data_IF_903737758632
#
_entry.id   IF_903737758632
#
_cell.length_a   1.000
_cell.length_b   1.000
_cell.length_c   1.000
_cell.angle_alpha   90.00
_cell.angle_beta   90.00
_cell.angle_gamma   90.00
#
_symmetry.space_group_name_H-M   'P 1'
#
loop_
_entity.id
_entity.type
_entity.pdbx_description
1 polymer ?
#
# COMPACT_ATOMS: atom_id res chain seq x y z
N UNK A 1 63.74 9.98 27.04
CA UNK A 1 62.21 9.77 27.58
C UNK A 1 61.16 10.08 25.63
N UNK A 2 61.45 9.28 25.30
CA UNK A 2 60.58 8.61 24.74
C UNK A 2 59.12 8.39 25.02
N UNK A 3 58.64 8.46 23.56
CA UNK A 3 57.13 8.10 23.37
C UNK A 3 57.26 6.64 22.65
N UNK A 4 55.92 6.31 22.59
CA UNK A 4 55.71 5.24 21.30
C UNK A 4 54.67 5.91 20.60
N UNK A 5 54.51 5.78 19.85
CA UNK A 5 53.16 5.41 19.01
C UNK A 5 52.70 4.73 18.79
N UNK A 6 51.15 4.37 18.09
CA UNK A 6 50.74 2.77 17.51
C UNK A 6 49.94 2.17 18.50
N UNK A 7 48.59 2.07 18.32
CA UNK A 7 47.96 1.58 17.23
C UNK A 7 47.02 1.71 16.62
N UNK A 8 46.53 2.27 15.28
CA UNK A 8 45.30 2.02 14.25
C UNK A 8 45.10 0.55 14.40
N UNK A 9 43.63 0.03 15.02
CA UNK A 9 43.54 -1.64 14.35
C UNK A 9 43.07 -1.26 13.71
N UNK A 10 43.83 -1.96 12.19
CA UNK A 10 43.06 -2.65 11.19
C UNK A 10 42.53 -3.98 11.50
N UNK A 11 40.94 -4.24 11.07
CA UNK A 11 40.50 -5.12 10.45
C UNK A 11 41.41 -5.68 9.50
N UNK A 12 42.19 -6.68 9.51
CA UNK A 12 42.85 -7.75 7.99
C UNK A 12 41.50 -8.54 7.52
N UNK A 13 40.79 -7.98 5.83
CA UNK A 13 40.18 -8.96 5.50
C UNK A 13 41.25 -10.39 5.49
N UNK A 14 40.51 -11.32 5.94
CA UNK A 14 41.07 -12.55 5.86
C UNK A 14 40.01 -13.56 4.85
N UNK A 15 40.49 -13.92 3.68
CA UNK A 15 39.54 -14.47 2.71
C UNK A 15 40.50 -16.15 3.72
N UNK A 16 39.27 -17.07 3.67
CA UNK A 16 39.66 -18.43 4.04
C UNK A 16 37.86 -19.11 3.60
N UNK A 17 37.38 -20.05 2.85
CA UNK A 17 36.90 -20.62 1.91
C UNK A 17 36.87 -21.92 3.05
N UNK A 18 36.00 -22.07 3.70
CA UNK A 18 35.90 -23.51 3.49
C UNK A 18 34.58 -24.30 2.92
N UNK A 19 34.77 -26.03 2.33
CA UNK A 19 34.25 -26.46 1.22
C UNK A 19 32.76 -26.33 0.66
N UNK A 20 32.28 -26.33 -0.21
CA UNK A 20 30.83 -26.88 -0.30
C UNK A 20 31.65 -28.84 -0.59
N UNK A 21 30.60 -29.15 0.36
CA UNK A 21 30.38 -30.29 0.26
C UNK A 21 29.15 -30.54 -0.15
N UNK A 22 28.76 -30.79 -1.55
CA UNK A 22 27.60 -31.05 -2.14
C UNK A 22 27.72 -32.40 -2.29
N UNK A 23 26.62 -33.20 -1.18
CA UNK A 23 26.23 -34.35 -0.84
C UNK A 23 25.11 -34.51 -1.12
N UNK A 24 24.67 -34.84 -2.30
CA UNK A 24 23.75 -35.02 -2.70
C UNK A 24 23.05 -36.24 -1.82
N UNK A 25 21.64 -36.03 -1.25
CA UNK A 25 20.61 -36.59 -0.03
C UNK A 25 19.36 -37.63 -1.11
N UNK A 26 20.24 -38.30 -1.76
CA UNK A 26 19.26 -38.51 -3.19
C UNK A 26 18.22 -39.80 -1.82
N UNK A 27 16.91 -39.31 -1.88
CA UNK A 27 15.48 -39.72 -1.16
C UNK A 27 15.80 -41.07 -1.91
N UNK A 28 16.37 -42.07 -1.22
CA UNK A 28 16.16 -44.05 -1.52
C UNK A 28 14.63 -44.30 -1.09
N UNK A 29 13.98 -43.53 -1.62
CA UNK A 29 12.45 -44.77 -0.98
C UNK A 29 12.78 -46.47 -0.61
N UNK A 30 13.23 -47.10 0.18
CA UNK A 30 12.69 -48.55 0.30
C UNK A 30 11.82 -48.71 -0.15
N UNK A 31 11.91 -49.47 -1.55
CA UNK A 31 10.94 -50.75 -2.17
C UNK A 31 11.09 -51.49 -0.94
N UNK A 32 10.29 -52.22 -0.61
CA UNK A 32 9.93 -53.43 0.52
C UNK A 32 9.81 -54.49 -0.84
N UNK A 33 10.64 -55.06 -1.71
CA UNK A 33 10.53 -56.53 -2.36
C UNK A 33 10.10 -57.29 -1.54
N UNK A 34 9.03 -58.18 -1.25
CA UNK A 34 8.91 -58.95 -0.78
C UNK A 34 8.18 -60.13 -1.93
N UNK A 35 9.50 -61.20 -2.74
CA UNK A 35 9.00 -62.15 -3.50
C UNK A 35 8.48 -63.31 -2.53
N UNK A 36 7.29 -63.93 -3.17
CA UNK A 36 6.62 -65.30 -2.90
C UNK A 36 5.92 -65.59 -3.91
N UNK A 37 6.82 -66.54 -4.87
CA UNK A 37 6.69 -67.76 -5.44
C UNK A 37 5.64 -68.44 -5.18
N UNK A 38 4.20 -68.39 -5.13
CA UNK A 38 3.60 -69.92 -5.61
C UNK A 38 2.11 -69.81 -6.17
N UNK A 39 2.76 -71.27 -7.26
CA UNK A 39 1.78 -71.43 -8.07
C UNK A 39 0.01 -72.02 -7.95
N UNK A 40 -0.47 -71.63 -8.93
CA UNK A 40 -1.87 -72.32 -8.12
C UNK A 40 -3.26 -72.43 -9.63
N UNK A 41 -2.98 -73.19 -10.47
CA UNK A 41 -3.74 -73.14 -12.04
C UNK A 41 -5.17 -73.67 -11.39
N UNK A 42 -6.05 -72.82 -11.30
CA UNK A 42 -7.27 -73.06 -11.55
C UNK A 42 -8.08 -72.41 -12.44
N UNK A 43 -8.84 -73.63 -14.12
CA UNK A 43 -10.10 -73.50 -14.61
C UNK A 43 -10.86 -72.33 -14.67
N UNK A 44 -10.66 -72.03 -16.27
CA UNK A 44 -11.32 -71.30 -17.27
C UNK A 44 -13.01 -71.79 -16.82
N UNK A 45 -13.90 -71.27 -16.32
CA UNK A 45 -15.42 -71.21 -16.61
C UNK A 45 -16.02 -70.30 -17.50
N UNK A 46 -15.81 -70.13 -18.58
CA UNK A 46 -16.81 -68.93 -19.43
C UNK A 46 -18.19 -69.39 -18.93
N UNK A 47 -18.57 -68.15 -18.00
CA UNK A 47 -20.17 -67.37 -17.77
C UNK A 47 -20.27 -66.29 -18.62
N UNK A 48 -20.96 -66.41 -19.24
CA UNK A 48 -21.10 -64.88 -20.36
C UNK A 48 -22.47 -63.96 -19.35
N UNK A 49 -21.31 -63.38 -18.34
CA UNK A 49 -22.19 -62.01 -17.58
C UNK A 49 -22.12 -61.02 -17.75
N UNK A 50 -23.46 -60.75 -18.53
CA UNK A 50 -23.44 -59.16 -19.24
C UNK A 50 -23.08 -57.91 -18.14
N UNK A 51 -21.97 -56.86 -18.42
CA UNK A 51 -21.36 -56.07 -17.65
C UNK A 51 -23.29 -55.09 -17.12
N UNK A 52 -22.89 -54.95 -15.74
CA UNK A 52 -24.32 -54.11 -14.93
C UNK A 52 -24.18 -53.12 -15.82
N UNK A 53 -25.13 -52.47 -16.31
CA UNK A 53 -25.36 -50.96 -17.13
C UNK A 53 -24.88 -49.93 -16.47
N UNK A 54 -23.73 -49.05 -16.92
CA UNK A 54 -23.64 -48.02 -16.09
C UNK A 54 -24.45 -47.22 -15.57
N UNK A 55 -24.84 -46.92 -14.38
CA UNK A 55 -25.26 -46.49 -13.09
C UNK A 55 -25.43 -45.05 -14.10
N UNK A 56 -26.76 -43.86 -13.92
CA UNK A 56 -26.99 -43.22 -14.54
C UNK A 56 -26.28 -42.11 -13.65
N UNK A 57 -25.81 -41.49 -14.62
CA UNK A 57 -24.31 -40.13 -14.01
C UNK A 57 -25.87 -39.31 -13.02
N UNK A 58 -24.69 -38.91 -11.84
CA UNK A 58 -25.68 -38.19 -10.66
C UNK A 58 -26.08 -36.74 -11.97
N UNK A 59 -26.94 -36.25 -11.70
CA UNK A 59 -27.33 -35.13 -12.47
C UNK A 59 -26.52 -33.57 -11.96
N UNK A 60 -26.15 -33.23 -12.72
CA UNK A 60 -25.05 -31.99 -12.50
C UNK A 60 -25.87 -30.94 -12.37
N UNK A 61 -25.94 -30.69 -10.90
CA UNK A 61 -26.88 -29.64 -10.27
C UNK A 61 -25.86 -28.34 -10.51
N UNK A 62 -26.03 -27.22 -11.16
CA UNK A 62 -25.17 -26.07 -11.42
C UNK A 62 -26.05 -25.84 -10.16
N UNK A 63 -24.83 -24.95 -9.64
CA UNK A 63 -25.20 -24.30 -8.26
C UNK A 63 -25.47 -22.82 -9.07
N UNK A 64 -26.57 -22.26 -8.55
CA UNK A 64 -27.34 -20.68 -8.83
C UNK A 64 -25.68 -19.92 -8.49
N UNK A 65 -25.97 -18.50 -9.74
CA UNK A 65 -24.96 -17.64 -9.81
C UNK A 65 -24.96 -17.19 -8.22
N UNK A 66 -23.38 -16.38 -8.26
CA UNK A 66 -23.27 -16.10 -6.90
C UNK A 66 -24.19 -14.89 -6.55
N UNK A 67 -24.45 -14.67 -5.54
CA UNK A 67 -25.23 -12.67 -5.40
C UNK A 67 -24.69 -11.78 -5.98
N UNK A 68 -25.46 -10.87 -6.42
CA UNK A 68 -24.70 -9.38 -6.89
C UNK A 68 -23.93 -9.05 -5.93
N UNK A 69 -22.54 -8.19 -6.42
CA UNK A 69 -22.08 -7.71 -4.73
C UNK A 69 -22.60 -6.39 -4.64
N UNK A 70 -22.69 -6.20 -3.00
CA UNK A 70 -22.83 -5.16 -2.44
C UNK A 70 -21.64 -3.99 -2.35
N UNK A 71 -21.87 -3.07 -2.55
CA UNK A 71 -21.31 -1.62 -1.84
C UNK A 71 -20.54 -1.55 -0.80
N UNK A 72 -19.46 -1.65 -0.06
CA UNK A 72 -18.71 -1.74 1.27
C UNK A 72 -18.82 -0.55 1.85
N UNK A 73 -19.23 -0.80 3.13
CA UNK A 73 -19.41 0.29 3.78
C UNK A 73 -18.78 1.56 3.70
N UNK A 74 -19.35 2.49 3.56
CA UNK A 74 -18.13 4.00 3.74
C UNK A 74 -18.07 4.13 1.88
N UNK A 75 -17.91 3.36 1.42
CA UNK A 75 -17.67 3.34 -0.44
C UNK A 75 -18.92 4.12 -0.89
N UNK A 76 -18.79 4.67 -1.60
CA UNK A 76 -20.01 5.55 -2.56
C UNK A 76 -19.55 5.42 -4.43
N UNK A 77 -20.47 6.04 -5.11
CA UNK A 77 -20.25 6.08 -6.33
C UNK A 77 -19.57 6.49 -7.07
N UNK A 78 -18.44 6.16 -7.56
CA UNK A 78 -17.71 7.52 -8.27
C UNK A 78 -16.06 7.70 -7.50
N UNK A 79 -16.18 6.81 -6.45
CA UNK A 79 -15.02 6.54 -5.48
C UNK A 79 -14.21 6.05 -6.19
N UNK A 80 -12.62 6.70 -6.22
CA UNK A 80 -11.80 5.97 -6.64
C UNK A 80 -11.04 5.59 -6.14
N UNK A 81 -10.69 3.81 -6.72
CA UNK A 81 -10.00 2.98 -6.02
C UNK A 81 -8.09 3.13 -5.71
N UNK A 82 -7.35 2.28 -5.15
CA UNK A 82 -6.35 2.24 -5.47
C UNK A 82 -6.02 1.27 -6.74
N UNK A 83 -4.76 1.87 -6.91
CA UNK A 83 -4.14 0.95 -8.67
C UNK A 83 -3.52 0.08 -8.61
N UNK A 84 -3.96 -1.21 -9.03
CA UNK A 84 -3.39 -2.27 -9.20
C UNK A 84 -1.68 -2.66 -9.86
N UNK A 85 -1.14 -3.03 -9.14
CA UNK A 85 0.11 -3.67 -9.97
C UNK A 85 -0.21 -4.53 -10.97
N UNK A 86 0.99 -4.81 -11.87
CA UNK A 86 1.13 -5.66 -13.04
C UNK A 86 0.57 -7.38 -12.50
N UNK A 87 0.77 -7.84 -11.36
CA UNK A 87 0.46 -8.92 -10.42
C UNK A 87 -0.85 -8.70 -9.82
N UNK A 88 -2.02 -7.64 -9.90
CA UNK A 88 -2.93 -7.54 -9.86
C UNK A 88 -3.36 -7.43 -7.73
N UNK A 89 -2.29 -7.32 -7.39
CA UNK A 89 -2.74 -6.54 -6.26
C UNK A 89 -2.62 -5.19 -5.71
N UNK A 90 -3.49 -4.62 -5.09
CA UNK A 90 -3.23 -3.23 -4.65
C UNK A 90 -1.87 -2.77 -4.36
N UNK A 91 -1.71 -1.22 -4.95
CA UNK A 91 -0.63 -0.51 -4.39
C UNK A 91 -0.85 -0.10 -3.11
N UNK A 92 -0.28 0.04 -1.66
CA UNK A 92 -0.31 0.39 -0.73
C UNK A 92 1.32 1.20 -0.65
N UNK A 93 1.38 1.86 0.60
CA UNK A 93 2.56 2.27 0.92
C UNK A 93 3.43 1.64 1.27
N UNK A 94 3.43 0.39 1.72
CA UNK A 94 4.03 -0.34 2.38
C UNK A 94 4.70 -1.56 1.26
N UNK A 95 5.23 -1.68 0.41
CA UNK A 95 5.75 -2.01 -0.93
C UNK A 95 7.12 -2.28 -1.06
N UNK A 96 7.50 -3.16 -0.67
CA UNK A 96 9.00 -2.92 -0.57
C UNK A 96 9.89 -2.39 0.17
N UNK A 97 9.78 -2.52 1.44
CA UNK A 97 10.20 -1.70 2.09
C UNK A 97 11.76 -2.04 2.73
N UNK A 98 12.44 -0.91 2.65
CA UNK A 98 13.51 -1.60 3.94
C UNK A 98 13.12 -2.16 4.86
N UNK A 99 14.28 -2.55 5.52
CA UNK A 99 14.08 -2.71 7.14
C UNK A 99 13.77 -1.64 8.49
N UNK A 100 14.45 -0.40 7.87
CA UNK A 100 14.42 0.85 8.30
C UNK A 100 12.65 1.82 7.79
N UNK A 101 13.14 1.60 6.77
CA UNK A 101 11.45 1.95 5.99
C UNK A 101 10.20 1.31 6.84
N UNK A 102 10.37 0.05 7.19
CA UNK A 102 9.41 -0.51 7.61
C UNK A 102 8.84 -0.53 9.17
N UNK A 103 9.84 -0.10 10.33
CA UNK A 103 9.69 0.35 11.47
C UNK A 103 9.11 1.71 11.18
N UNK A 104 9.78 2.14 10.62
CA UNK A 104 9.14 3.74 10.64
C UNK A 104 7.67 3.97 9.97
N UNK A 105 7.41 2.92 9.08
CA UNK A 105 5.79 3.17 8.60
C UNK A 105 5.01 2.36 9.53
N UNK A 106 5.24 1.44 10.62
CA UNK A 106 4.62 0.63 11.52
C UNK A 106 4.71 1.87 12.51
N UNK A 107 5.47 2.79 12.98
CA UNK A 107 5.24 4.07 13.95
C UNK A 107 4.46 5.07 13.74
N UNK A 108 4.46 5.18 11.93
CA UNK A 108 3.44 6.24 11.42
C UNK A 108 2.06 5.21 11.72
N UNK A 109 1.77 4.37 10.78
CA UNK A 109 1.00 3.30 11.26
C UNK A 109 -0.22 3.74 12.48
N UNK A 110 0.44 2.98 13.53
CA UNK A 110 0.21 2.91 14.79
C UNK A 110 -0.15 4.35 15.73
N UNK A 111 0.42 5.51 14.82
CA UNK A 111 0.41 6.89 15.26
C UNK A 111 -0.71 7.50 14.94
N UNK A 112 -1.26 7.08 13.63
CA UNK A 112 -2.32 7.49 12.96
C UNK A 112 -3.59 7.19 13.83
N UNK A 113 -3.71 5.53 14.12
CA UNK A 113 -4.55 5.03 15.07
C UNK A 113 -4.23 5.56 16.33
N UNK A 114 -3.85 5.75 16.83
CA UNK A 114 -3.48 6.55 18.17
C UNK A 114 -4.16 7.74 18.38
N UNK A 115 -4.36 8.69 17.16
CA UNK A 115 -5.19 9.43 17.04
C UNK A 115 -6.75 9.38 16.33
N UNK A 116 -7.16 8.30 15.55
CA UNK A 116 -7.87 8.22 14.94
C UNK A 116 -9.02 7.12 15.77
N UNK A 117 -8.59 6.34 16.70
CA UNK A 117 -9.33 5.10 16.95
C UNK A 117 -10.05 5.39 18.28
N UNK A 118 -10.20 6.79 19.01
CA UNK A 118 -10.79 6.71 19.82
C UNK A 118 -12.49 6.93 19.72
N UNK A 119 -13.36 6.75 19.16
CA UNK A 119 -14.43 6.68 18.38
C UNK A 119 -14.85 4.98 17.39
N UNK A 120 -13.60 4.55 17.40
CA UNK A 120 -13.63 3.48 16.80
C UNK A 120 -13.02 2.35 17.63
N UNK A 121 -13.62 2.30 19.23
CA UNK A 121 -13.16 1.12 19.94
C UNK A 121 -12.22 1.74 21.00
N UNK A 122 -11.20 2.44 20.93
CA UNK A 122 -10.08 3.12 21.38
C UNK A 122 -9.15 2.40 21.59
N UNK A 123 -7.98 2.29 22.76
CA UNK A 123 -7.56 1.03 23.26
C UNK A 123 -6.20 1.25 22.61
N UNK A 124 -5.54 2.30 21.53
CA UNK A 124 -4.08 2.00 21.00
C UNK A 124 -3.33 3.72 21.79
N UNK A 125 -3.70 4.92 21.81
CA UNK A 125 -2.82 5.80 22.95
C UNK A 125 -2.08 5.34 23.84
N UNK A 126 -2.15 4.98 24.57
CA UNK A 126 -1.63 4.29 25.82
C UNK A 126 -0.45 3.38 25.59
N UNK A 127 -1.17 2.49 24.72
CA UNK A 127 -0.25 1.19 24.55
C UNK A 127 1.21 1.86 23.57
N UNK A 128 0.99 2.37 22.81
CA UNK A 128 1.79 3.38 21.92
C UNK A 128 2.78 4.64 22.44
N UNK A 129 2.46 5.08 23.07
CA UNK A 129 2.87 5.91 24.25
C UNK A 129 4.03 5.47 24.90
N UNK A 130 3.56 4.25 25.52
CA UNK A 130 4.49 3.16 25.76
C UNK A 130 5.24 1.84 25.66
N UNK A 131 5.33 2.39 24.27
CA UNK A 131 5.66 1.73 23.34
C UNK A 131 6.73 2.63 22.76
N UNK A 132 6.81 3.79 22.19
CA UNK A 132 8.00 5.28 21.69
C UNK A 132 8.68 5.43 23.50
N UNK A 133 7.80 5.45 24.47
CA UNK A 133 8.71 5.99 25.89
C UNK A 133 9.84 4.75 26.01
N UNK A 134 9.84 3.43 26.05
CA UNK A 134 10.34 2.38 26.42
C UNK A 134 11.01 1.65 25.27
N UNK A 135 11.16 2.08 23.74
CA UNK A 135 11.62 1.69 22.85
C UNK A 135 12.31 3.28 21.93
N UNK A 136 12.03 4.25 22.59
CA UNK A 136 13.00 5.53 21.93
C UNK A 136 13.89 5.18 21.02
N UNK A 137 15.18 4.67 21.63
CA UNK A 137 16.82 4.59 21.55
C UNK A 137 16.39 3.28 20.15
N UNK A 138 15.84 2.55 19.90
CA UNK A 138 15.87 1.63 18.68
C UNK A 138 14.88 2.49 18.04
N UNK A 139 13.39 2.82 17.51
CA UNK A 139 13.11 3.62 17.22
C UNK A 139 13.88 4.91 16.37
N UNK A 140 14.53 5.37 17.15
CA UNK A 140 15.25 6.61 16.37
C UNK A 140 16.41 6.16 15.62
N UNK A 141 17.43 5.12 15.80
CA UNK A 141 18.10 4.09 15.66
C UNK A 141 17.45 4.00 13.98
N UNK A 142 16.46 2.98 13.87
CA UNK A 142 15.72 2.99 12.50
C UNK A 142 15.58 4.50 11.88
N UNK A 143 15.05 5.25 12.51
CA UNK A 143 14.63 6.46 11.44
C UNK A 143 16.02 7.43 11.15
N UNK A 144 16.82 7.38 12.15
CA UNK A 144 18.21 7.98 11.49
C UNK A 144 18.66 7.29 10.36
N UNK A 145 18.58 5.89 10.20
CA UNK A 145 18.88 5.19 8.91
C UNK A 145 18.14 5.18 7.96
N UNK A 146 16.73 5.19 8.03
CA UNK A 146 16.29 5.38 6.81
C UNK A 146 15.92 7.12 6.40
N UNK A 147 16.52 8.51 7.19
CA UNK A 147 16.93 9.32 6.66
C UNK A 147 17.99 9.29 5.81
N UNK A 148 18.98 8.23 6.21
CA UNK A 148 20.42 8.24 5.93
C UNK A 148 20.19 7.56 4.30
N UNK A 149 18.95 6.64 3.89
CA UNK A 149 18.53 5.76 2.60
C UNK A 149 17.70 7.11 1.77
N UNK A 150 16.91 8.00 2.31
CA UNK A 150 16.29 9.10 1.45
C UNK A 150 17.39 9.87 1.08
N UNK A 151 18.88 10.37 1.91
CA UNK A 151 19.80 11.34 1.67
C UNK A 151 21.14 10.84 0.32
N UNK A 152 21.15 9.38 0.92
CA UNK A 152 22.06 9.05 -0.13
C UNK A 152 22.51 8.84 -1.65
N UNK A 153 20.85 9.39 -2.33
CA UNK A 153 20.79 9.79 -3.75
C UNK A 153 21.91 11.11 -4.23
N UNK A 154 22.29 11.92 -2.99
CA UNK A 154 22.80 13.41 -2.74
C UNK A 154 21.77 14.09 -3.41
N UNK A 155 20.70 14.10 -3.83
CA UNK A 155 20.22 15.41 -5.03
C UNK A 155 19.27 16.41 -3.47
N UNK A 156 19.32 17.46 -3.98
CA UNK A 156 19.42 18.50 -3.02
C UNK A 156 17.90 19.10 -2.53
N UNK A 157 16.47 17.76 -2.68
CA UNK A 157 15.41 18.16 -2.87
C UNK A 157 14.78 16.87 -2.19
N UNK A 158 15.90 16.02 -1.54
CA UNK A 158 15.34 15.10 -0.87
C UNK A 158 14.29 15.24 0.19
N UNK A 159 14.34 16.12 1.17
CA UNK A 159 13.49 16.50 2.57
C UNK A 159 12.07 16.44 2.31
N UNK A 160 11.49 17.32 0.54
CA UNK A 160 10.31 17.58 0.38
C UNK A 160 9.44 16.23 -0.34
N UNK A 161 10.85 15.29 -1.08
CA UNK A 161 10.07 13.99 -1.50
C UNK A 161 10.05 12.96 -0.08
N UNK A 162 10.77 13.07 0.74
CA UNK A 162 10.71 12.11 1.96
C UNK A 162 9.41 12.49 2.67
N UNK A 163 9.05 13.93 2.88
CA UNK A 163 8.05 14.81 3.34
C UNK A 163 6.41 14.44 2.61
N UNK A 164 6.34 14.28 1.53
CA UNK A 164 5.63 13.77 0.18
C UNK A 164 5.41 12.27 0.35
N UNK A 165 6.63 11.66 0.76
CA UNK A 165 6.22 9.99 1.36
C UNK A 165 5.13 9.67 2.36
N UNK A 166 6.25 10.58 3.40
CA UNK A 166 5.20 10.53 4.45
C UNK A 166 4.13 10.88 4.52
N UNK A 167 3.41 12.08 4.11
CA UNK A 167 2.21 12.42 3.74
C UNK A 167 1.33 11.64 3.25
N UNK A 168 1.79 10.71 2.18
CA UNK A 168 1.04 9.86 1.28
C UNK A 168 0.62 8.56 2.46
N UNK A 169 1.80 7.67 3.13
CA UNK A 169 1.26 7.08 4.33
C UNK A 169 0.41 7.41 4.93
N UNK A 170 0.25 8.76 5.77
CA UNK A 170 -0.95 9.48 7.05
C UNK A 170 -1.90 9.15 6.42
N UNK A 171 -1.75 9.29 4.79
CA UNK A 171 -3.15 9.86 4.45
C UNK A 171 -3.95 8.53 3.92
N UNK A 172 -3.07 7.69 3.65
CA UNK A 172 -3.25 5.74 3.26
C UNK A 172 -4.19 5.49 4.65
N UNK A 173 -3.82 5.48 5.61
CA UNK A 173 -4.17 5.08 7.22
C UNK A 173 -5.38 5.97 7.61
N UNK A 174 -5.73 7.39 7.04
CA UNK A 174 -6.76 7.83 7.74
C UNK A 174 -7.90 7.61 6.80
N UNK A 175 -7.92 6.80 5.75
CA UNK A 175 -9.29 6.36 5.07
C UNK A 175 -10.71 6.34 6.28
N UNK A 176 -11.32 6.91 6.19
CA UNK A 176 -12.27 6.90 7.16
C UNK A 176 -13.62 5.70 6.90
N UNK A 177 -13.30 5.11 5.85
CA UNK A 177 -14.03 4.09 5.55
C UNK A 177 -13.52 2.78 5.97
N UNK A 178 -12.52 2.48 6.54
CA UNK A 178 -11.62 1.35 6.99
C UNK A 178 -11.27 1.73 8.00
N UNK A 179 -11.63 3.11 8.80
CA UNK A 179 -11.01 3.31 10.28
C UNK A 179 -11.69 2.08 11.36
N UNK A 180 -12.73 1.95 11.41
CA UNK A 180 -13.02 0.51 12.37
C UNK A 180 -12.21 -0.66 12.21
N UNK A 181 -12.08 -1.23 10.98
CA UNK A 181 -11.25 -2.07 10.99
C UNK A 181 -9.77 -2.17 10.75
N UNK A 182 -9.50 -0.89 10.56
CA UNK A 182 -7.99 -0.63 11.03
C UNK A 182 -7.95 -0.54 12.11
N UNK A 183 -8.96 0.47 13.20
CA UNK A 183 -8.43 0.48 14.16
C UNK A 183 -8.34 -1.07 15.08
N UNK A 184 -9.33 -2.05 14.77
CA UNK A 184 -9.50 -3.36 15.41
C UNK A 184 -7.79 -3.86 15.08
N UNK A 185 -7.20 -4.10 14.11
CA UNK A 185 -6.22 -4.35 14.08
C UNK A 185 -4.93 -3.89 14.42
N UNK A 186 -5.08 -2.43 14.68
CA UNK A 186 -4.03 -1.60 15.23
C UNK A 186 -4.11 -1.42 16.74
N UNK A 187 -5.09 -2.25 17.59
CA UNK A 187 -4.97 -2.52 18.63
C UNK A 187 -4.35 -4.09 18.78
N UNK A 188 -4.52 -4.55 17.99
CA UNK A 188 -3.64 -6.38 18.46
C UNK A 188 -2.05 -5.66 18.06
N UNK A 189 -1.61 -5.12 17.47
CA UNK A 189 -0.60 -4.91 16.64
C UNK A 189 0.55 -4.03 17.35
N UNK A 190 -0.38 -2.73 18.17
CA UNK A 190 0.56 -1.74 19.36
C UNK A 190 0.55 -2.55 20.77
N UNK A 191 -0.49 -3.93 21.13
CA UNK A 191 -0.29 -4.69 21.90
C UNK A 191 1.20 -5.82 21.73
N UNK A 192 1.05 -6.15 20.60
CA UNK A 192 2.09 -7.24 20.17
C UNK A 192 3.73 -6.44 20.36
N UNK A 193 3.64 -5.11 19.41
CA UNK A 193 4.83 -4.61 19.17
C UNK A 193 5.90 -3.74 20.70
N UNK A 194 5.08 -4.20 21.51
CA UNK A 194 5.75 -3.57 23.08
C UNK A 194 6.50 -4.55 23.70
N UNK A 195 6.01 -6.28 23.02
CA UNK A 195 7.09 -7.29 23.36
C UNK A 195 8.28 -7.75 22.89
N UNK A 196 8.09 -7.25 21.68
CA UNK A 196 9.02 -7.61 20.44
C UNK A 196 10.57 -6.80 20.79
N UNK A 197 11.38 -7.69 20.99
CA UNK A 197 12.95 -7.65 20.78
C UNK A 197 13.35 -6.71 19.52
N UNK A 198 14.40 -6.01 20.73
CA UNK A 198 14.81 -4.76 19.16
C UNK A 198 15.37 -5.26 18.04
N UNK A 199 15.75 -6.49 17.88
CA UNK A 199 16.82 -7.24 16.82
C UNK A 199 15.58 -8.00 15.65
N UNK A 200 14.43 -8.07 16.69
CA UNK A 200 13.34 -8.70 15.85
C UNK A 200 12.28 -7.89 14.97
N UNK A 201 12.83 -6.30 15.36
CA UNK A 201 11.71 -5.16 15.40
C UNK A 201 11.07 -4.82 13.63
N UNK A 202 11.89 -5.10 13.00
CA UNK A 202 11.89 -4.93 11.64
C UNK A 202 11.31 -6.05 10.76
N UNK A 203 11.56 -7.50 11.26
CA UNK A 203 10.61 -8.58 11.14
C UNK A 203 9.07 -8.56 11.03
N UNK A 204 9.05 -8.01 12.92
CA UNK A 204 7.83 -7.90 13.30
C UNK A 204 6.70 -6.71 12.53
N UNK A 205 7.52 -5.87 11.89
CA UNK A 205 7.13 -4.80 11.53
C UNK A 205 6.62 -5.25 9.87
N UNK A 206 7.39 -5.45 8.85
CA UNK A 206 7.11 -6.05 7.95
C UNK A 206 5.69 -7.34 7.94
N UNK A 207 5.71 -7.87 8.98
CA UNK A 207 4.42 -8.81 9.01
C UNK A 207 3.48 -8.06 9.49
N UNK A 208 3.37 -7.12 10.82
CA UNK A 208 2.62 -5.88 11.10
C UNK A 208 2.10 -4.78 9.89
N UNK A 209 2.76 -5.00 9.66
CA UNK A 209 2.63 -3.79 8.36
C UNK A 209 1.03 -4.62 7.16
N UNK A 210 1.66 -5.50 6.93
CA UNK A 210 0.73 -6.26 6.08
C UNK A 210 -0.61 -6.82 6.25
N UNK A 211 -0.84 -6.93 7.91
CA UNK A 211 -1.65 -7.22 8.55
C UNK A 211 -2.82 -5.74 8.81
N UNK A 212 -1.81 -4.61 9.06
CA UNK A 212 -2.59 -2.86 8.80
C UNK A 212 -2.96 -2.81 7.75
N UNK A 213 -2.49 -3.22 6.48
CA UNK A 213 -3.25 -3.14 5.09
C UNK A 213 -3.74 -3.41 5.13
N UNK A 214 -4.52 -4.73 5.57
CA UNK A 214 -5.31 -5.85 5.13
C UNK A 214 -6.88 -5.14 5.01
N UNK A 215 -7.59 -4.78 5.83
CA UNK A 215 -8.77 -3.67 5.40
C UNK A 215 -8.66 -2.94 4.84
N UNK A 216 -7.49 -2.11 3.99
CA UNK A 216 -7.86 -1.07 2.61
C UNK A 216 -7.84 -1.94 1.66
N UNK A 217 -6.78 -2.95 1.37
CA UNK A 217 -6.77 -3.99 0.39
C UNK A 217 -8.15 -4.55 0.08
N UNK A 218 -8.96 -5.52 1.07
CA UNK A 218 -10.03 -5.97 0.89
C UNK A 218 -11.28 -5.16 1.03
N UNK A 219 -10.98 -3.62 0.96
CA UNK A 219 -12.04 -2.75 1.21
C UNK A 219 -12.00 -2.49 -0.32
N UNK A 220 -10.87 -1.97 -1.28
CA UNK A 220 -10.57 -1.66 -2.26
C UNK A 220 -10.95 -3.04 -3.30
N UNK A 221 -10.43 -4.35 -3.04
CA UNK A 221 -11.17 -5.46 -3.49
C UNK A 221 -12.70 -5.56 -3.64
N UNK A 222 -13.39 -5.44 -2.32
CA UNK A 222 -14.76 -5.51 -2.34
C UNK A 222 -15.65 -4.16 -3.25
N UNK A 223 -14.68 -2.98 -3.36
CA UNK A 223 -15.51 -1.88 -4.17
C UNK A 223 -15.24 -2.12 -5.53
N UNK A 224 -13.76 -2.67 -5.94
CA UNK A 224 -13.87 -2.94 -7.74
C UNK A 224 -14.79 -4.14 -7.78
N UNK A 225 -14.99 -4.66 -7.01
CA UNK A 225 -15.71 -6.12 -7.37
C UNK A 225 -17.19 -5.55 -7.62
N UNK A 226 -17.72 -4.66 -6.75
CA UNK A 226 -18.84 -4.15 -7.05
C UNK A 226 -18.89 -2.84 -8.07
N UNK A 227 -18.47 -2.23 -8.56
CA UNK A 227 -18.27 -1.32 -9.44
C UNK A 227 -17.98 -1.86 -10.94
N UNK A 228 -17.21 -3.40 -10.89
CA UNK A 228 -17.32 -4.06 -11.96
C UNK A 228 -18.38 -4.93 -12.53
N UNK A 229 -19.48 -4.92 -11.74
CA UNK A 229 -20.86 -5.35 -12.02
C UNK A 229 -21.50 -4.64 -12.16
N UNK A 230 -21.29 -3.62 -11.76
CA UNK A 230 -22.33 -2.68 -12.62
C UNK A 230 -21.88 -1.05 -13.45
N UNK A 231 -20.79 -1.47 -13.59
CA UNK A 231 -20.55 -0.40 -14.49
C UNK A 231 -19.27 -1.16 -15.23
N UNK A 232 -19.26 -1.96 -15.61
CA UNK A 232 -18.51 -2.95 -16.62
C UNK A 232 -17.90 -2.32 -17.68
N UNK A 233 -16.23 -2.45 -17.56
CA UNK A 233 -15.85 -1.83 -18.71
C UNK A 233 -16.12 -2.14 -20.76
N UNK A 234 -16.38 -1.47 -21.16
CA UNK A 234 -16.79 -1.47 -22.72
C UNK A 234 -15.63 -2.55 -22.72
N UNK A 235 -16.31 -3.78 -23.68
CA UNK A 235 -15.50 -4.66 -24.13
C UNK A 235 -14.46 -4.00 -25.16
N UNK A 236 -13.21 -4.69 -25.75
CA UNK A 236 -11.86 -4.13 -25.81
C UNK A 236 -12.85 -4.01 -27.50
N UNK A 237 -12.36 -2.79 -28.40
CA UNK A 237 -13.00 -3.43 -29.85
C UNK A 237 -11.52 -3.55 -30.18
N UNK A 238 -11.49 -5.10 -30.46
CA UNK A 238 -10.09 -5.56 -31.68
C UNK A 238 -10.57 -4.73 -32.73
N UNK A 239 -10.46 -4.30 -33.47
CA UNK A 239 -10.31 -3.51 -34.88
C UNK A 239 -10.34 -4.19 -35.88
N UNK A 240 -11.63 -4.47 -36.66
CA UNK A 240 -11.38 -5.94 -37.82
C UNK A 240 -10.27 -5.78 -38.77
N UNK A 241 -10.05 -6.84 -39.13
CA UNK A 241 -8.69 -7.58 -39.67
C UNK A 241 -9.19 -6.17 -40.83
N UNK A 242 -7.90 -5.52 -41.11
CA UNK A 242 -8.21 -4.44 -42.32
C UNK A 242 -8.19 -5.43 -43.51
N UNK A 243 -9.11 -5.82 -43.76
CA UNK A 243 -9.22 -6.54 -45.48
C UNK A 243 -8.58 -5.43 -46.39
N UNK A 244 -7.63 -5.42 -46.95
CA UNK A 244 -6.76 -4.87 -47.67
C UNK A 244 -8.07 -5.11 -49.21
N UNK A 245 -8.75 -4.07 -49.51
CA UNK A 245 -9.68 -3.94 -50.82
C UNK A 245 -8.75 -3.38 -52.11
N UNK A 246 -8.50 -4.58 -52.98
CA UNK A 246 -7.56 -4.64 -53.67
C UNK A 246 -8.28 -3.27 -55.15
N UNK A 247 -7.89 -2.23 -55.29
CA UNK A 247 -8.15 -1.27 -55.88
C UNK A 247 -8.09 -1.45 -57.90
N UNK A 248 -9.70 -2.18 -57.91
CA UNK A 248 -9.30 -2.00 -59.15
C UNK A 248 -9.90 -0.77 -60.22
N UNK A 249 -8.71 -0.30 -61.05
CA UNK A 249 -8.55 0.74 -61.34
C UNK A 249 -9.56 1.64 -62.24
N UNK A 250 -10.61 2.28 -61.94
CA UNK A 250 -11.63 2.74 -62.66
C UNK A 250 -10.70 4.10 -63.29
N UNK A 251 -11.30 3.43 -64.84
CA UNK A 251 -10.82 4.03 -66.09
C UNK A 251 -11.97 5.55 -66.21
N UNK A 252 -11.65 6.48 -65.83
CA UNK A 252 -12.27 7.92 -66.00
C UNK A 252 -12.36 8.54 -67.48
N UNK A 253 -13.07 8.46 -67.89
CA UNK A 253 -13.11 9.51 -69.46
C UNK A 253 -13.27 10.61 -69.14
N UNK A 254 -12.86 11.80 -70.63
CA UNK A 254 -12.75 12.92 -70.09
C UNK A 254 -13.27 14.06 -70.05
N UNK A 255 -13.39 15.15 -69.49
CA UNK A 255 -14.18 15.99 -69.27
C UNK A 255 -15.02 16.95 -70.46
N UNK A 256 -16.19 16.86 -70.27
CA UNK A 256 -16.48 17.56 -71.06
C UNK A 256 -17.57 19.18 -70.45
N UNK A 257 -16.54 20.03 -70.93
CA UNK A 257 -16.69 21.70 -70.54
C UNK A 257 -18.35 22.40 -70.98
N UNK A 258 -18.88 22.86 -69.84
CA UNK A 258 -19.99 23.63 -70.12
C UNK A 258 -20.07 25.24 -68.32
N UNK A 259 -19.62 25.81 -68.93
CA UNK A 259 -20.51 27.53 -68.79
C UNK A 259 -20.38 27.63 -66.87
N UNK A 260 -19.68 29.17 -66.98
CA UNK A 260 -19.73 29.80 -66.04
C UNK A 260 -20.95 30.16 -65.92
N UNK A 261 -21.80 30.68 -64.52
CA UNK A 261 -22.54 31.41 -63.89
C UNK A 261 -21.68 31.91 -62.80
N UNK A 262 -21.37 33.33 -61.99
CA UNK A 262 -20.92 33.76 -60.95
C UNK A 262 -22.04 34.82 -59.75
N UNK A 263 -22.06 35.29 -58.71
CA UNK A 263 -21.88 35.07 -57.55
C UNK A 263 -23.01 34.78 -56.50
N UNK A 264 -22.05 34.39 -55.61
CA UNK A 264 -22.97 35.04 -54.24
C UNK A 264 -21.64 35.08 -52.89
N UNK A 265 -21.04 36.24 -52.83
CA UNK A 265 -20.06 35.97 -51.33
C UNK A 265 -21.21 36.03 -50.01
N UNK A 266 -21.03 35.71 -49.22
CA UNK A 266 -21.75 35.78 -48.21
C UNK A 266 -20.59 35.74 -46.73
N UNK A 267 -20.29 36.98 -46.04
CA UNK A 267 -19.39 36.84 -45.19
C UNK A 267 -19.60 35.84 -43.99
N UNK A 268 -18.81 35.24 -43.16
CA UNK A 268 -19.40 34.64 -42.12
C UNK A 268 -19.43 35.44 -40.65
N UNK A 269 -20.72 34.77 -39.88
CA UNK A 269 -20.86 35.59 -38.76
C UNK A 269 -19.96 35.63 -37.33
N UNK A 270 -19.29 36.89 -37.04
CA UNK A 270 -19.16 37.01 -35.90
C UNK A 270 -19.89 36.48 -34.87
N UNK A 271 -19.17 35.64 -33.93
CA UNK A 271 -19.50 35.09 -32.94
C UNK A 271 -18.87 36.22 -31.52
N UNK A 272 -20.06 37.22 -30.91
CA UNK A 272 -19.43 37.74 -30.19
C UNK A 272 -19.05 36.71 -29.19
N UNK A 273 -17.45 36.64 -27.81
CA UNK A 273 -17.42 36.96 -26.56
C UNK A 273 -18.60 36.85 -25.75
N UNK A 274 -19.30 36.84 -24.99
CA UNK A 274 -20.28 37.36 -23.70
C UNK A 274 -19.29 37.30 -22.42
N UNK A 275 -18.46 38.09 -22.14
CA UNK A 275 -18.15 38.19 -20.99
C UNK A 275 -19.17 38.27 -19.39
N UNK A 276 -19.07 37.15 -18.73
CA UNK A 276 -19.68 37.62 -17.65
C UNK A 276 -18.89 38.19 -16.47
N UNK A 277 -19.69 39.45 -15.95
CA UNK A 277 -18.92 40.12 -14.96
C UNK A 277 -18.89 39.64 -13.42
N UNK A 278 -18.03 39.23 -13.00
CA UNK A 278 -17.93 38.90 -11.92
C UNK A 278 -17.81 40.16 -11.12
N UNK A 279 -18.86 39.96 -10.12
CA UNK A 279 -19.09 41.37 -9.04
C UNK A 279 -18.44 40.65 -7.90
N UNK A 280 -17.44 40.87 -7.70
CA UNK A 280 -16.67 40.24 -6.37
C UNK A 280 -16.81 42.49 -5.35
N UNK A 281 -17.63 41.87 -4.48
CA UNK A 281 -18.23 42.96 -3.60
C UNK A 281 -17.34 42.38 -1.81
N UNK A 282 -16.78 42.41 -1.59
CA UNK A 282 -16.15 42.49 -0.03
C UNK A 282 -16.74 42.89 1.45
N UNK A 283 -17.52 41.89 1.92
CA UNK A 283 -18.31 42.69 3.29
C UNK A 283 -16.87 43.01 3.72
N UNK A 284 -16.90 44.37 4.63
CA UNK A 284 -16.37 44.96 5.99
C UNK A 284 -17.65 45.67 6.79
N UNK A 285 -17.89 44.84 7.85
CA UNK A 285 -18.39 45.73 9.17
C UNK A 285 -18.39 44.40 10.04
N UNK A 286 -17.90 44.08 11.18
CA UNK A 286 -17.61 45.59 12.75
C UNK A 286 -18.86 45.55 13.06
N UNK A 287 -18.84 45.04 13.96
CA UNK A 287 -19.33 45.44 15.51
C UNK A 287 -18.80 44.48 16.50
N UNK A 288 -18.79 44.96 17.59
CA UNK A 288 -17.82 45.21 18.91
C UNK A 288 -18.64 43.97 19.80
N UNK A 289 -17.76 43.59 20.55
CA UNK A 289 -17.93 43.07 21.70
C UNK A 289 -16.40 42.77 22.63
N UNK A 290 -16.77 43.53 23.50
CA UNK A 290 -15.57 43.62 24.84
C UNK A 290 -15.65 42.46 25.56
N UNK A 291 -14.70 42.46 25.97
CA UNK A 291 -14.14 41.77 27.36
C UNK A 291 -14.24 40.28 27.79
N UNK A 292 -12.79 39.76 27.74
CA UNK A 292 -12.87 39.08 28.47
C UNK A 292 -10.99 38.80 29.21
N UNK A 293 -11.22 39.25 30.66
CA UNK A 293 -9.70 39.08 31.49
C UNK A 293 -9.03 38.37 31.07
N UNK A 294 -7.50 38.68 31.32
CA UNK A 294 -6.57 38.00 31.00
C UNK A 294 -6.63 36.71 32.15
N UNK A 295 -6.87 35.51 31.94
CA UNK A 295 -6.74 34.76 32.79
C UNK A 295 -5.21 34.32 33.41
N UNK A 296 -5.14 34.37 35.02
CA UNK A 296 -3.64 34.83 35.22
C UNK A 296 -3.19 33.27 34.81
N UNK A 297 -1.63 33.32 34.90
CA UNK A 297 -0.82 32.44 34.89
C UNK A 297 -0.39 31.67 36.18
N UNK A 298 -1.50 30.39 36.37
CA UNK A 298 -1.05 30.31 37.68
C UNK A 298 0.84 29.77 37.86
N UNK A 299 1.14 30.65 39.07
CA UNK A 299 2.59 30.31 39.33
C UNK A 299 2.94 29.11 40.07
N UNK A 300 3.29 27.89 39.17
CA UNK A 300 3.23 27.15 40.09
C UNK A 300 4.82 27.19 40.72
N UNK A 301 5.10 27.46 41.66
CA UNK A 301 6.25 27.74 42.27
C UNK A 301 7.01 26.10 42.27
N UNK A 302 8.17 26.35 41.98
CA UNK A 302 9.60 25.59 41.40
C UNK A 302 10.57 24.69 42.86
N UNK A 303 10.02 23.42 42.72
CA UNK A 303 10.95 22.57 43.62
C UNK A 303 12.01 23.18 44.16
N UNK A 304 11.86 23.47 45.48
CA UNK A 304 13.14 23.49 46.28
C UNK A 304 14.43 22.66 45.77
N UNK A 305 15.40 22.90 45.22
CA UNK A 305 16.81 22.14 45.12
C UNK A 305 17.41 22.00 46.85
N UNK A 306 17.11 21.15 46.39
CA UNK A 306 18.08 20.62 47.97
C UNK A 306 19.74 21.52 47.96
N UNK A 307 20.48 21.46 49.42
CA UNK A 307 21.25 21.82 49.14
C UNK A 307 22.42 20.76 48.69
N UNK A 308 23.39 21.76 47.59
CA UNK A 308 24.15 20.50 47.34
C UNK A 308 24.40 20.77 45.69
N UNK A 309 23.62 20.74 44.52
CA UNK A 309 23.90 21.16 42.97
C UNK A 309 24.40 22.37 42.59
N UNK A 310 25.16 21.81 41.74
CA UNK A 310 25.86 23.09 40.65
C UNK A 310 24.78 24.09 40.00
N UNK A 311 25.28 25.43 39.89
CA UNK A 311 24.07 26.06 39.37
C UNK A 311 23.92 26.04 37.54
N UNK A 312 22.91 25.76 37.03
CA UNK A 312 22.57 25.26 35.66
C UNK A 312 23.45 26.58 34.59
N UNK A 313 24.02 26.05 33.64
CA UNK A 313 24.61 27.71 32.94
C UNK A 313 23.34 28.32 31.99
N UNK A 314 22.99 29.04 31.65
CA UNK A 314 22.05 30.33 30.98
C UNK A 314 22.57 29.70 29.54
N UNK A 315 21.23 29.65 28.71
CA UNK A 315 21.27 29.71 26.90
C UNK A 315 21.89 30.71 26.82
N UNK A 316 22.83 30.51 25.43
CA UNK A 316 23.68 31.61 24.88
C UNK A 316 22.12 32.58 23.77
N UNK A 317 22.06 33.67 23.92
CA UNK A 317 21.67 34.74 23.29
C UNK A 317 21.65 34.78 21.64
N UNK A 318 20.23 34.95 21.08
CA UNK A 318 20.13 34.48 19.52
C UNK A 318 20.53 35.77 18.84
N UNK A 319 21.68 35.41 17.71
CA UNK A 319 21.79 36.75 16.75
C UNK A 319 20.87 36.90 15.70
#
# INVERSE_FOLDING_TARGET
MQSPAILVMFIPYGLGEPPMDYLGKTMTMRSNLGWSLLGGMALAMSGCATPPAPAPLPPIIQAPPPPPPTMPAGGYIGMKSATKRADGKYVTPNLDNTDQAAVWHLRNALNVAALGCDQAGGGVLEHYNAWLRTRAAVIDRYYQAYIREWQAPGWWDWQRVYDDNQTRIYNFYAQPAMRAAFCAVAREEVAQVAQVADDDLPTFARAALLRLDRPFVEFYAAYDAWRDYYQPAPPLVVPPPVVQASEIPVVVPPPVAQASEIPVVVPPPVVQASEIPVAVTPPAAAETLSEIEPVAADTETPPTLAPGDPPIPAPPSPL
#
